data_IF_192783030672
#
_entry.id   IF_192783030672
#
_cell.length_a   1.000
_cell.length_b   1.000
_cell.length_c   1.000
_cell.angle_alpha   90.00
_cell.angle_beta   90.00
_cell.angle_gamma   90.00
#
_symmetry.space_group_name_H-M   'P 1'
#
loop_
_entity.id
_entity.type
_entity.pdbx_description
1 polymer ?
#
# COMPACT_ATOMS: atom_id res chain seq x y z
N UNK A 1 21.70 -9.02 -18.74
CA UNK A 1 22.46 -10.43 -18.05
C UNK A 1 22.00 -10.39 -16.74
N UNK A 2 21.17 -11.00 -16.15
CA UNK A 2 20.12 -11.10 -15.21
C UNK A 2 20.82 -12.41 -13.65
N UNK A 3 21.73 -11.87 -12.66
CA UNK A 3 21.81 -13.03 -12.49
C UNK A 3 21.32 -13.66 -10.76
N UNK A 4 20.18 -14.71 -10.83
CA UNK A 4 20.25 -15.63 -9.57
C UNK A 4 19.50 -14.50 -8.55
N UNK A 5 18.35 -14.52 -9.05
CA UNK A 5 17.24 -14.37 -7.54
C UNK A 5 17.32 -15.40 -6.28
N UNK A 6 18.41 -16.27 -5.93
CA UNK A 6 18.17 -16.60 -4.52
C UNK A 6 17.44 -16.26 -3.72
N UNK A 7 16.23 -16.31 -3.53
CA UNK A 7 15.18 -15.99 -2.28
C UNK A 7 14.25 -17.04 -2.99
N UNK A 8 13.65 -17.30 -1.81
CA UNK A 8 11.69 -18.29 -1.39
C UNK A 8 10.79 -17.72 -2.49
N UNK A 9 10.57 -17.93 -3.30
CA UNK A 9 9.80 -17.41 -4.55
C UNK A 9 8.11 -17.92 -4.40
N UNK A 10 8.36 -18.66 -3.14
CA UNK A 10 7.18 -20.02 -3.34
C UNK A 10 6.77 -19.48 -2.05
N UNK A 11 6.58 -18.11 -1.47
CA UNK A 11 5.98 -18.38 0.22
C UNK A 11 5.56 -17.17 0.42
N UNK A 12 5.93 -15.82 0.04
CA UNK A 12 5.70 -14.56 -0.36
C UNK A 12 4.46 -14.27 -0.66
N UNK A 13 4.19 -14.45 -2.16
CA UNK A 13 3.46 -13.88 -2.94
C UNK A 13 1.97 -14.31 -2.83
N UNK A 14 1.74 -16.00 -1.65
CA UNK A 14 0.15 -16.17 -1.54
C UNK A 14 -0.95 -15.57 -0.48
N UNK A 15 -1.78 -15.09 -1.32
CA UNK A 15 -2.48 -14.39 -0.83
C UNK A 15 -2.53 -12.52 -0.88
N UNK A 16 -1.70 -12.61 -2.17
CA UNK A 16 -1.14 -11.08 -2.69
C UNK A 16 -1.58 -11.21 -3.78
N UNK A 17 -1.93 -9.66 -4.90
CA UNK A 17 -2.14 -8.97 -6.01
C UNK A 17 -1.12 -8.39 -6.56
N UNK A 18 -0.97 -8.03 -7.76
CA UNK A 18 -0.65 -6.94 -8.27
C UNK A 18 -1.49 -5.92 -8.70
N UNK A 19 -1.22 -4.32 -7.79
CA UNK A 19 -2.42 -3.46 -8.00
C UNK A 19 -1.60 -2.20 -8.76
N UNK A 20 -2.40 -1.51 -9.04
CA UNK A 20 -2.06 -0.53 -9.76
C UNK A 20 -3.22 0.95 -8.97
N UNK A 21 -2.33 2.01 -8.72
CA UNK A 21 -3.14 3.30 -8.11
C UNK A 21 -3.69 3.98 -8.63
N UNK A 22 -4.63 4.88 -8.71
CA UNK A 22 -5.21 6.04 -9.66
C UNK A 22 -4.02 7.07 -10.10
N UNK A 23 -3.50 7.24 -9.21
CA UNK A 23 -2.09 8.18 -9.21
C UNK A 23 -0.82 7.62 -10.07
N UNK A 24 -1.05 6.25 -10.62
CA UNK A 24 -0.18 5.86 -11.69
C UNK A 24 0.80 4.67 -10.96
N UNK A 25 1.04 4.53 -9.42
CA UNK A 25 1.59 3.45 -8.70
C UNK A 25 1.24 2.29 -8.95
N UNK A 26 2.69 1.46 -9.33
CA UNK A 26 2.14 0.06 -8.90
C UNK A 26 2.61 -0.49 -7.91
N UNK A 27 2.16 -1.91 -7.52
CA UNK A 27 2.16 -2.61 -6.04
C UNK A 27 1.85 -3.57 -5.72
N UNK A 28 2.19 -4.07 -5.14
CA UNK A 28 1.64 -5.51 -4.32
C UNK A 28 0.65 -5.42 -2.61
N UNK A 29 -0.77 -6.01 -3.07
CA UNK A 29 -1.45 -5.25 -2.05
C UNK A 29 -2.21 -7.13 -1.85
N UNK A 30 -3.11 -7.66 -0.60
CA UNK A 30 -3.49 -8.52 -0.27
C UNK A 30 -5.06 -9.18 -1.56
N UNK A 31 -4.78 -10.28 -1.60
CA UNK A 31 -5.68 -10.76 -2.97
C UNK A 31 -7.13 -9.91 -2.46
N UNK A 32 -7.02 -10.30 -1.69
CA UNK A 32 -8.78 -8.99 -1.53
C UNK A 32 -8.99 -8.27 -1.62
N UNK A 33 -7.66 -7.13 -2.21
CA UNK A 33 -7.36 -6.10 -2.17
C UNK A 33 -8.63 -5.57 -3.60
N UNK A 34 -9.39 -4.64 -3.66
CA UNK A 34 -10.47 -4.12 -5.18
C UNK A 34 -10.26 -2.76 -5.24
N UNK A 35 -11.05 -2.19 -6.61
CA UNK A 35 -11.10 -0.73 -7.07
C UNK A 35 -11.90 -0.61 -5.99
N UNK A 36 -11.78 1.11 -5.37
CA UNK A 36 -12.16 1.50 -4.42
C UNK A 36 -11.38 1.65 -2.70
N UNK A 37 -10.72 0.69 -2.60
CA UNK A 37 -9.46 0.35 -1.74
C UNK A 37 -8.56 1.76 -1.69
N UNK A 38 -8.50 1.85 -0.51
CA UNK A 38 -7.38 3.70 -0.29
C UNK A 38 -6.22 2.84 0.01
N UNK A 39 -4.91 3.06 -0.66
CA UNK A 39 -3.67 3.13 -0.04
C UNK A 39 -3.04 4.27 0.98
N UNK A 40 -2.78 4.37 2.11
CA UNK A 40 -2.38 4.79 3.02
C UNK A 40 -1.28 5.09 3.76
N UNK A 41 -0.58 5.66 4.01
CA UNK A 41 0.73 5.99 4.89
C UNK A 41 0.57 6.47 6.23
N UNK A 42 0.15 5.16 7.01
CA UNK A 42 -0.13 5.78 8.22
C UNK A 42 1.08 6.11 9.20
N UNK A 43 1.25 7.23 10.08
CA UNK A 43 2.35 7.46 10.83
C UNK A 43 2.66 6.84 12.14
N UNK A 44 4.03 6.18 11.95
CA UNK A 44 4.54 5.44 12.89
C UNK A 44 4.31 4.11 11.90
N UNK A 45 3.60 3.86 10.98
CA UNK A 45 4.11 2.61 10.52
C UNK A 45 4.97 2.19 9.18
N UNK A 46 5.80 1.20 9.12
CA UNK A 46 7.07 1.17 8.36
C UNK A 46 6.96 0.63 6.60
N UNK A 47 5.23 0.55 6.76
CA UNK A 47 4.90 0.01 5.37
C UNK A 47 3.44 0.61 4.86
N UNK A 48 3.21 1.22 3.67
CA UNK A 48 1.46 1.55 3.20
C UNK A 48 0.55 0.19 3.79
N UNK A 49 -0.63 0.62 4.29
CA UNK A 49 -1.53 0.05 4.28
C UNK A 49 -2.79 -0.04 3.47
N UNK A 50 -3.69 -0.76 2.78
CA UNK A 50 -4.40 -0.69 2.82
C UNK A 50 -5.90 -0.58 3.63
N UNK A 51 -6.85 0.28 3.23
CA UNK A 51 -7.93 0.60 4.25
C UNK A 51 -9.23 0.51 2.94
N UNK A 52 -10.14 0.17 3.77
CA UNK A 52 -11.58 -0.50 2.29
C UNK A 52 -12.43 0.50 3.70
N UNK A 53 -13.10 1.73 2.53
CA UNK A 53 -14.68 2.48 2.49
C UNK A 53 -15.48 1.42 3.49
N UNK A 54 -15.70 1.76 4.67
CA UNK A 54 -17.35 0.71 5.21
C UNK A 54 -18.19 2.05 6.16
N UNK A 55 -19.03 2.77 5.12
CA UNK A 55 -19.76 3.52 5.71
C UNK A 55 -18.92 5.11 5.88
N UNK A 56 -19.05 5.28 7.37
CA UNK A 56 -18.22 6.51 7.74
C UNK A 56 -17.02 5.75 8.62
N UNK A 57 -16.63 4.60 8.40
CA UNK A 57 -15.87 4.04 8.83
C UNK A 57 -15.09 3.58 8.04
N UNK A 58 -13.79 2.76 8.47
CA UNK A 58 -12.65 2.05 7.56
C UNK A 58 -11.95 0.55 8.15
N UNK A 59 -12.17 -0.34 7.30
CA UNK A 59 -11.57 -1.34 7.51
C UNK A 59 -10.36 -1.04 7.14
N UNK A 60 -9.28 -1.59 8.21
CA UNK A 60 -7.90 -1.89 8.01
C UNK A 60 -7.90 -3.68 6.79
N UNK A 61 -7.37 -3.70 5.96
CA UNK A 61 -7.24 -4.88 4.97
C UNK A 61 -5.88 -5.30 5.44
N UNK A 62 -4.64 -4.50 5.03
CA UNK A 62 -3.14 -5.36 5.44
C UNK A 62 -2.02 -3.95 5.21
N UNK A 63 -1.16 -4.12 5.13
CA UNK A 63 0.36 -3.76 4.90
C UNK A 63 0.26 -4.11 3.30
N UNK A 64 0.64 -3.35 2.34
CA UNK A 64 0.76 -3.60 0.88
C UNK A 64 2.39 -3.00 0.41
N UNK A 65 2.97 -3.56 -0.25
CA UNK A 65 3.80 -2.96 -1.25
C UNK A 65 3.63 -1.97 -2.33
N UNK A 66 4.29 -0.63 -2.45
CA UNK A 66 4.07 0.44 -3.05
C UNK A 66 5.22 0.91 -3.94
N UNK A 67 5.20 0.86 -4.98
CA UNK A 67 6.61 1.75 -5.69
C UNK A 67 6.48 2.63 -5.39
N UNK A 68 7.37 3.79 -5.03
CA UNK A 68 7.55 4.93 -5.36
C UNK A 68 6.78 6.02 -3.63
N UNK A 69 6.34 4.67 -2.77
CA UNK A 69 5.98 5.06 -1.35
C UNK A 69 6.20 4.53 -0.37
N UNK A 70 7.04 3.59 -0.52
CA UNK A 70 8.49 2.80 0.69
C UNK A 70 9.25 4.02 1.04
N UNK A 71 10.14 3.37 1.82
CA UNK A 71 11.56 3.96 2.02
C UNK A 71 11.74 5.52 2.56
N UNK A 72 10.48 6.24 2.66
CA UNK A 72 10.65 7.93 3.28
C UNK A 72 9.80 8.59 1.70
N UNK A 73 10.09 7.94 0.55
CA UNK A 73 9.20 8.77 -0.61
C UNK A 73 8.12 9.24 0.00
N UNK A 74 7.12 8.43 0.55
CA UNK A 74 5.90 8.80 0.35
C UNK A 74 5.39 9.97 1.29
N UNK A 75 6.70 10.13 2.18
CA UNK A 75 6.74 11.00 3.51
C UNK A 75 7.56 12.41 2.42
N UNK A 76 8.21 12.58 1.81
CA UNK A 76 8.98 13.15 1.19
C UNK A 76 7.85 13.61 0.36
N UNK A 77 7.17 13.14 -0.47
CA UNK A 77 6.16 13.36 -1.41
C UNK A 77 5.28 14.10 -0.59
N UNK A 78 4.70 13.89 0.70
CA UNK A 78 3.74 14.11 1.47
C UNK A 78 4.28 16.15 1.87
N UNK A 79 5.75 16.64 2.27
CA UNK A 79 6.67 16.89 2.47
C UNK A 79 6.25 18.34 1.30
N UNK A 80 6.08 17.60 0.14
CA UNK A 80 5.98 18.89 -1.55
C UNK A 80 4.92 18.76 -1.07
N UNK A 81 3.82 18.61 -0.49
CA UNK A 81 2.54 18.55 -0.89
C UNK A 81 1.78 18.19 -1.74
N UNK A 82 1.92 16.94 -2.13
CA UNK A 82 1.71 15.66 -2.91
C UNK A 82 0.37 14.84 -2.90
N UNK A 83 0.38 14.67 -1.05
CA UNK A 83 -0.81 14.29 -0.78
C UNK A 83 -1.13 15.18 0.55
N UNK A 84 -2.43 14.73 1.09
CA UNK A 84 -2.97 15.35 1.90
C UNK A 84 -3.03 14.61 3.54
N UNK A 85 -3.09 14.93 4.40
CA UNK A 85 -3.41 14.07 5.79
C UNK A 85 -5.10 13.72 6.09
N UNK A 86 -5.49 12.75 6.32
CA UNK A 86 -7.00 12.23 6.85
C UNK A 86 -6.60 11.71 8.02
N UNK A 87 -8.38 12.15 8.72
CA UNK A 87 -7.62 11.42 9.79
C UNK A 87 -8.93 10.14 9.74
N UNK A 88 -8.92 8.94 10.06
CA UNK A 88 -9.41 7.45 9.60
C UNK A 88 -9.99 7.22 10.94
N UNK A 89 -11.31 7.08 10.80
CA UNK A 89 -11.65 5.62 12.32
C UNK A 89 -12.03 4.37 11.90
N UNK A 90 -11.35 3.64 12.37
CA UNK A 90 -11.22 1.88 11.76
C UNK A 90 -12.58 1.29 12.87
N UNK A 91 -12.95 0.29 11.94
CA UNK A 91 -14.18 -0.84 12.66
C UNK A 91 -13.51 -1.74 12.92
#
# INVERSE_FOLDING_TARGET
MWKDFSGSWGSANFGRRMVTTEKGHVGMALELSRRGDLVCLLFGCRMPVVLRPEGEYFRFMGECYVHGLMFGEGIEAFERGEYQMEKFELV
#
